data_IF_888654541951
#
_entry.id   IF_888654541951
#
_cell.length_a   1.000
_cell.length_b   1.000
_cell.length_c   1.000
_cell.angle_alpha   90.00
_cell.angle_beta   90.00
_cell.angle_gamma   90.00
#
_symmetry.space_group_name_H-M   'P 1'
#
loop_
_entity.id
_entity.type
_entity.pdbx_description
1 polymer ?
#
# COMPACT_ATOMS: atom_id res chain seq x y z
N UNK A 1 38.75 -23.08 -0.65
CA UNK A 1 37.81 -24.17 -0.29
C UNK A 1 37.43 -24.16 0.57
N UNK A 2 35.63 -23.80 0.70
CA UNK A 2 34.69 -23.91 1.80
C UNK A 2 34.61 -25.02 2.74
N UNK A 3 34.97 -24.88 3.62
CA UNK A 3 34.83 -25.91 4.92
C UNK A 3 33.34 -25.73 5.19
N UNK A 4 32.52 -26.34 5.03
CA UNK A 4 30.72 -26.20 5.87
C UNK A 4 31.01 -26.00 7.18
N UNK A 5 30.97 -24.85 7.41
CA UNK A 5 29.89 -24.62 8.87
C UNK A 5 28.75 -25.36 9.18
N UNK A 6 28.58 -26.55 9.85
CA UNK A 6 27.38 -26.84 10.34
C UNK A 6 26.84 -25.88 11.46
N UNK A 7 25.74 -24.93 11.35
CA UNK A 7 25.59 -24.39 12.21
C UNK A 7 23.66 -25.44 13.06
N UNK A 8 23.74 -26.05 13.59
CA UNK A 8 22.72 -27.06 14.38
C UNK A 8 22.05 -25.68 14.67
N UNK A 9 21.00 -25.31 13.55
CA UNK A 9 19.25 -24.18 14.08
C UNK A 9 19.38 -24.20 15.80
N UNK A 10 18.97 -23.10 16.48
CA UNK A 10 19.11 -23.51 17.92
C UNK A 10 17.62 -23.41 18.01
N UNK A 11 16.37 -23.21 16.86
CA UNK A 11 14.99 -22.98 17.01
C UNK A 11 14.56 -24.45 17.14
N UNK A 12 14.93 -25.54 17.00
CA UNK A 12 14.19 -27.02 17.39
C UNK A 12 14.61 -27.64 18.29
N UNK A 13 15.04 -27.10 19.14
CA UNK A 13 15.48 -28.17 20.43
C UNK A 13 13.94 -28.40 21.52
N UNK A 14 13.53 -29.58 21.00
CA UNK A 14 12.46 -29.96 22.48
C UNK A 14 13.23 -30.86 22.73
N UNK A 15 12.62 -30.81 24.30
CA UNK A 15 13.53 -31.06 25.40
C UNK A 15 12.76 -32.40 25.73
N UNK A 16 14.00 -33.37 25.74
CA UNK A 16 14.06 -34.46 26.62
C UNK A 16 13.26 -35.69 26.14
N UNK A 17 13.47 -36.88 25.88
CA UNK A 17 13.48 -38.11 26.68
C UNK A 17 12.31 -39.03 26.60
N UNK A 18 12.48 -40.39 25.79
CA UNK A 18 12.39 -41.41 26.50
C UNK A 18 10.89 -42.09 25.79
N UNK A 19 11.33 -43.15 24.60
CA UNK A 19 9.83 -43.94 24.74
C UNK A 19 8.84 -43.83 23.28
N UNK A 20 9.49 -44.79 22.31
CA UNK A 20 8.46 -45.04 21.66
C UNK A 20 7.11 -45.08 21.20
N UNK A 21 7.17 -44.24 20.37
CA UNK A 21 5.72 -44.14 19.38
C UNK A 21 6.29 -43.82 18.06
N UNK A 22 5.77 -44.30 17.21
CA UNK A 22 5.80 -44.44 15.72
C UNK A 22 4.84 -43.21 15.52
N UNK A 23 5.86 -42.22 15.28
CA UNK A 23 4.86 -40.43 14.34
C UNK A 23 5.01 -40.91 13.26
N UNK A 24 3.58 -40.30 12.05
CA UNK A 24 3.96 -40.26 11.11
C UNK A 24 5.09 -39.19 10.56
N UNK A 25 5.73 -39.04 9.41
CA UNK A 25 6.64 -38.99 8.89
C UNK A 25 6.38 -37.23 8.87
N UNK A 26 6.89 -36.71 10.06
CA UNK A 26 7.13 -35.05 10.05
C UNK A 26 7.45 -34.90 8.63
N UNK A 27 6.74 -33.89 7.53
CA UNK A 27 7.43 -33.38 6.64
C UNK A 27 8.65 -32.38 7.57
N UNK A 28 9.94 -32.69 7.38
CA UNK A 28 10.58 -31.84 7.92
C UNK A 28 10.85 -30.89 7.18
N UNK A 29 10.48 -30.10 7.40
CA UNK A 29 10.42 -28.36 6.31
C UNK A 29 12.28 -28.67 5.97
N UNK A 30 12.28 -28.97 4.91
CA UNK A 30 13.24 -28.61 4.56
C UNK A 30 14.05 -27.75 4.78
N UNK A 31 15.39 -27.36 5.80
CA UNK A 31 15.94 -26.17 5.98
C UNK A 31 15.86 -25.59 4.59
N UNK A 32 15.30 -24.37 4.25
CA UNK A 32 15.43 -23.31 2.81
C UNK A 32 16.98 -23.01 2.90
N UNK A 33 17.69 -23.85 2.58
CA UNK A 33 19.19 -23.75 2.11
C UNK A 33 19.11 -22.40 1.28
N UNK A 34 20.05 -21.13 1.78
CA UNK A 34 20.32 -20.06 0.60
C UNK A 34 20.73 -21.13 -0.66
N UNK A 35 20.11 -21.60 -1.33
CA UNK A 35 20.69 -22.20 -2.91
C UNK A 35 21.04 -20.82 -3.80
N UNK A 36 21.51 -21.52 -4.75
CA UNK A 36 22.32 -19.71 -5.22
C UNK A 36 21.70 -19.96 -6.15
N UNK A 37 20.47 -19.22 -6.30
CA UNK A 37 19.31 -19.06 -7.65
C UNK A 37 20.46 -18.80 -8.62
N UNK A 38 20.31 -19.71 -9.11
CA UNK A 38 20.87 -19.54 -10.80
C UNK A 38 20.00 -18.29 -11.47
N UNK A 39 21.64 -17.80 -12.15
CA UNK A 39 20.89 -16.12 -12.30
C UNK A 39 19.89 -16.26 -14.03
N UNK A 40 18.54 -16.30 -13.63
CA UNK A 40 17.60 -16.37 -14.93
C UNK A 40 16.85 -15.59 -14.23
N UNK A 41 16.73 -14.71 -15.12
CA UNK A 41 15.02 -13.72 -14.93
C UNK A 41 13.98 -14.45 -14.76
N UNK A 42 13.43 -14.23 -13.91
CA UNK A 42 12.14 -15.41 -13.54
C UNK A 42 10.82 -14.73 -13.59
N UNK A 43 9.69 -15.08 -14.66
CA UNK A 43 9.05 -14.82 -15.14
C UNK A 43 8.67 -13.35 -16.06
N UNK A 44 10.09 -13.13 -16.47
CA UNK A 44 10.24 -12.05 -17.01
C UNK A 44 8.77 -11.59 -18.20
N UNK A 45 8.27 -12.11 -18.82
CA UNK A 45 6.59 -11.90 -19.61
C UNK A 45 6.17 -10.97 -18.83
N UNK A 46 6.03 -10.74 -17.85
CA UNK A 46 5.38 -10.08 -16.49
C UNK A 46 6.38 -8.81 -16.63
N UNK A 47 7.53 -8.15 -16.56
CA UNK A 47 8.27 -7.53 -16.45
C UNK A 47 7.91 -6.67 -17.55
N UNK A 48 8.08 -7.17 -19.09
CA UNK A 48 7.70 -7.10 -20.45
C UNK A 48 6.32 -6.35 -20.51
N UNK A 49 5.59 -6.71 -19.44
CA UNK A 49 3.97 -6.36 -19.80
C UNK A 49 3.75 -4.97 -19.34
N UNK A 50 5.02 -5.05 -17.86
CA UNK A 50 4.85 -3.75 -17.02
C UNK A 50 5.29 -2.78 -17.81
N UNK A 51 6.56 -3.08 -18.31
CA UNK A 51 7.29 -1.42 -18.91
C UNK A 51 6.44 -0.97 -20.17
N UNK A 52 6.17 -2.69 -21.17
CA UNK A 52 4.98 -2.10 -21.74
C UNK A 52 3.72 -0.87 -21.51
N UNK A 53 3.60 -0.95 -19.93
CA UNK A 53 2.23 -0.45 -19.69
C UNK A 53 3.03 0.94 -19.51
N UNK A 54 3.71 1.23 -18.50
CA UNK A 54 4.43 2.05 -18.48
C UNK A 54 4.78 3.15 -19.66
N UNK A 55 5.42 2.61 -20.95
CA UNK A 55 5.62 3.17 -22.09
C UNK A 55 4.14 3.67 -22.42
N UNK A 56 3.12 2.89 -22.59
CA UNK A 56 1.72 3.63 -23.26
C UNK A 56 1.45 4.88 -22.86
N UNK A 57 1.49 4.64 -20.95
CA UNK A 57 1.29 5.67 -19.98
C UNK A 57 1.98 7.21 -20.83
N UNK A 58 3.09 6.59 -20.66
CA UNK A 58 4.12 7.85 -21.22
C UNK A 58 3.59 8.31 -22.85
N UNK A 59 3.80 8.03 -23.61
CA UNK A 59 2.80 8.28 -25.07
C UNK A 59 1.71 9.63 -24.84
N UNK A 60 1.10 9.00 -23.96
CA UNK A 60 -0.97 8.82 -23.79
C UNK A 60 -0.49 10.41 -22.74
N UNK A 61 0.29 10.64 -21.84
CA UNK A 61 0.81 11.65 -21.06
C UNK A 61 1.55 12.33 -22.04
N UNK A 62 2.47 12.65 -22.82
CA UNK A 62 3.14 12.92 -23.74
C UNK A 62 2.48 13.97 -25.09
N UNK A 63 1.91 12.75 -25.53
CA UNK A 63 1.18 12.96 -26.93
C UNK A 63 -0.80 13.83 -26.39
N UNK A 64 -1.28 13.42 -25.29
CA UNK A 64 -2.10 14.33 -25.70
C UNK A 64 -2.56 14.99 -23.97
N UNK A 65 -1.76 14.35 -23.16
CA UNK A 65 -1.85 14.84 -21.79
C UNK A 65 -1.15 16.47 -21.32
N UNK A 66 -0.12 16.11 -21.73
CA UNK A 66 1.08 17.51 -21.55
C UNK A 66 0.09 18.92 -22.70
N UNK A 67 -0.22 18.47 -23.73
CA UNK A 67 -1.03 19.73 -24.45
C UNK A 67 -2.46 19.90 -23.99
N UNK A 68 -3.07 19.08 -23.28
CA UNK A 68 -4.44 19.26 -22.07
C UNK A 68 -3.82 19.73 -21.26
N UNK A 69 -3.07 19.55 -20.57
CA UNK A 69 -2.53 20.39 -19.22
C UNK A 69 -2.14 22.08 -19.50
N UNK A 70 -1.77 22.19 -20.73
CA UNK A 70 -1.16 23.27 -21.17
C UNK A 70 -2.41 23.96 -21.08
N UNK A 71 -3.38 23.76 -22.09
CA UNK A 71 -4.64 24.42 -22.24
C UNK A 71 -5.37 24.53 -21.21
N UNK A 72 -5.34 23.78 -20.08
CA UNK A 72 -6.35 23.66 -19.34
C UNK A 72 -5.12 25.07 -18.00
N UNK A 73 -4.34 25.19 -18.06
CA UNK A 73 -3.33 25.99 -17.41
C UNK A 73 -3.60 27.24 -18.17
N UNK A 74 -3.33 27.46 -19.53
CA UNK A 74 -3.23 28.47 -20.20
C UNK A 74 -4.98 29.49 -19.92
N UNK A 75 -6.04 28.36 -19.90
CA UNK A 75 -7.54 28.95 -19.50
C UNK A 75 -7.09 29.57 -18.00
N UNK A 76 -7.03 28.77 -17.10
CA UNK A 76 -6.73 29.53 -15.84
C UNK A 76 -6.02 30.71 -15.72
N UNK A 77 -4.77 31.03 -17.03
CA UNK A 77 -3.97 32.16 -16.77
C UNK A 77 -4.70 33.26 -16.97
N UNK A 78 -5.51 33.21 -18.28
CA UNK A 78 -6.55 33.76 -18.92
C UNK A 78 -7.67 34.60 -18.13
N UNK A 79 -8.04 33.54 -17.16
CA UNK A 79 -9.07 34.36 -16.59
C UNK A 79 -8.62 34.43 -14.85
N UNK A 80 -7.32 34.93 -14.97
CA UNK A 80 -6.74 35.38 -13.37
C UNK A 80 -6.96 34.98 -12.49
N UNK A 81 -7.01 33.31 -12.66
CA UNK A 81 -6.94 32.35 -11.53
C UNK A 81 -5.54 31.52 -11.47
N UNK A 82 -4.54 31.85 -12.28
CA UNK A 82 -3.32 31.70 -11.76
C UNK A 82 -2.80 32.18 -10.58
N UNK A 83 -2.60 31.80 -9.71
CA UNK A 83 -2.19 32.58 -8.29
C UNK A 83 -0.10 32.32 -7.90
N UNK A 84 0.36 33.58 -8.03
CA UNK A 84 1.54 33.98 -7.63
C UNK A 84 2.24 33.19 -6.36
N UNK A 85 1.78 32.36 -5.94
CA UNK A 85 1.84 31.59 -4.71
C UNK A 85 2.38 30.13 -5.11
N UNK A 86 2.71 29.99 -6.00
CA UNK A 86 3.58 28.23 -6.51
C UNK A 86 4.58 28.08 -5.57
N UNK A 87 6.15 28.78 -5.20
CA UNK A 87 7.24 29.03 -4.60
C UNK A 87 6.66 28.88 -3.06
N UNK A 88 5.68 29.42 -2.58
CA UNK A 88 5.36 29.21 -1.36
C UNK A 88 4.85 27.80 -1.03
N UNK A 89 3.67 27.24 -1.45
CA UNK A 89 2.98 25.87 -1.63
C UNK A 89 4.38 24.91 -1.81
N UNK A 90 5.30 24.87 -2.56
CA UNK A 90 6.29 24.22 -2.57
C UNK A 90 7.31 24.11 -1.43
N UNK A 91 7.48 24.57 -0.70
CA UNK A 91 8.25 25.15 0.16
C UNK A 91 7.39 24.46 1.45
N UNK A 92 5.94 24.91 1.51
CA UNK A 92 5.28 24.18 2.33
C UNK A 92 5.68 23.00 3.17
N UNK A 93 5.39 22.30 1.64
CA UNK A 93 5.20 21.26 1.21
C UNK A 93 6.67 20.18 1.81
N UNK A 94 7.66 20.98 1.18
CA UNK A 94 9.05 20.35 1.80
C UNK A 94 9.30 21.25 3.03
N UNK A 95 8.54 21.70 3.68
CA UNK A 95 8.75 21.58 5.53
C UNK A 95 7.99 19.64 6.40
N UNK A 96 7.10 20.10 5.80
CA UNK A 96 6.27 18.92 6.11
C UNK A 96 7.07 17.39 5.63
N UNK A 97 7.58 17.39 4.49
CA UNK A 97 8.56 16.36 4.19
C UNK A 97 9.24 16.46 5.09
N UNK A 98 10.33 17.14 5.62
CA UNK A 98 11.42 17.19 6.31
C UNK A 98 11.11 16.69 8.00
N UNK A 99 9.87 17.45 8.44
CA UNK A 99 8.65 17.16 9.37
C UNK A 99 8.71 15.55 9.85
N UNK A 100 7.90 15.15 8.97
CA UNK A 100 7.69 14.19 8.35
C UNK A 100 8.43 12.54 8.80
N UNK A 101 9.35 12.93 7.70
CA UNK A 101 10.67 12.27 8.12
C UNK A 101 11.48 11.51 9.36
N UNK A 102 11.85 13.14 10.33
CA UNK A 102 12.17 13.59 11.45
C UNK A 102 11.15 12.10 12.37
N UNK A 103 9.93 12.58 12.45
CA UNK A 103 9.39 12.36 13.28
C UNK A 103 9.22 10.33 12.69
N UNK A 104 8.96 10.26 11.78
CA UNK A 104 9.73 8.31 11.03
C UNK A 104 10.54 8.20 11.91
N UNK A 105 11.54 8.59 11.80
CA UNK A 105 13.39 8.10 12.07
C UNK A 105 13.29 8.14 14.30
N UNK A 106 12.53 8.77 14.25
CA UNK A 106 12.26 8.86 15.95
C UNK A 106 11.34 8.20 15.91
N UNK A 107 10.39 7.78 15.96
CA UNK A 107 8.94 6.68 15.77
C UNK A 107 10.06 4.91 15.61
N UNK A 108 10.69 5.03 14.61
CA UNK A 108 11.48 3.69 14.78
C UNK A 108 12.79 3.54 16.10
N UNK A 109 13.50 4.41 16.61
CA UNK A 109 13.92 4.57 17.53
C UNK A 109 12.61 4.21 19.01
N UNK A 110 11.87 4.38 18.84
CA UNK A 110 11.23 4.62 19.93
C UNK A 110 10.20 2.81 19.69
N UNK A 111 10.19 2.52 18.71
CA UNK A 111 10.02 1.09 18.37
C UNK A 111 10.86 -0.19 18.89
N UNK A 112 12.15 0.30 18.79
CA UNK A 112 13.41 -0.48 19.47
C UNK A 112 13.64 -0.59 20.91
N UNK A 113 13.20 0.90 21.63
CA UNK A 113 13.76 1.09 23.24
C UNK A 113 12.33 0.17 23.99
N UNK A 114 11.09 0.28 23.02
CA UNK A 114 9.86 -0.10 24.15
C UNK A 114 9.00 -0.79 22.74
N UNK A 115 9.17 -1.72 22.30
CA UNK A 115 8.56 -2.78 21.61
C UNK A 115 7.54 -3.42 22.14
N UNK A 116 7.61 -3.88 23.28
CA UNK A 116 6.23 -4.73 23.90
C UNK A 116 5.52 -3.77 24.38
N UNK A 117 6.12 -2.27 25.18
CA UNK A 117 5.09 -2.01 25.77
C UNK A 117 4.18 -0.87 24.58
N UNK A 118 5.13 -0.24 23.31
CA UNK A 118 4.42 -0.22 22.19
C UNK A 118 2.73 -0.91 21.90
N UNK A 119 3.23 -2.43 21.44
CA UNK A 119 2.06 -3.38 20.53
C UNK A 119 1.08 -3.13 22.05
N UNK A 120 1.52 -3.15 23.07
CA UNK A 120 -0.18 -2.76 23.98
C UNK A 120 -0.82 -1.73 23.98
N UNK A 121 0.25 -0.41 23.83
CA UNK A 121 -0.37 0.80 23.24
C UNK A 121 -1.20 0.46 22.22
N UNK A 122 -0.84 0.21 21.45
CA UNK A 122 -1.56 0.49 20.08
C UNK A 122 -2.40 -0.65 20.19
N UNK A 123 -2.38 -2.23 20.63
CA UNK A 123 -3.87 -2.86 20.66
C UNK A 123 -5.24 -1.74 21.26
N UNK A 124 -4.76 -1.39 22.73
CA UNK A 124 -5.82 -0.75 23.72
C UNK A 124 -5.84 0.51 23.11
N UNK A 125 -5.44 1.49 22.26
CA UNK A 125 -5.49 2.48 21.27
C UNK A 125 -6.35 1.80 20.31
N UNK A 126 -6.25 0.95 19.34
CA UNK A 126 -7.41 0.63 18.68
C UNK A 126 -8.86 0.16 19.28
N UNK A 127 -8.89 -0.66 20.25
CA UNK A 127 -9.74 -0.07 21.26
C UNK A 127 -10.84 0.87 21.50
N UNK A 128 -10.08 1.85 22.06
CA UNK A 128 -9.86 3.20 22.03
C UNK A 128 -10.56 4.08 21.08
N UNK A 129 -9.96 4.18 19.74
CA UNK A 129 -10.85 4.34 18.48
C UNK A 129 -12.06 3.49 18.05
N UNK A 130 -12.24 2.66 18.19
CA UNK A 130 -13.89 1.69 17.70
C UNK A 130 -14.50 1.99 18.63
N UNK A 131 -14.30 2.80 20.23
CA UNK A 131 -15.23 2.85 20.85
C UNK A 131 -15.52 4.71 20.48
N UNK A 132 -14.15 5.27 20.49
CA UNK A 132 -15.17 7.22 20.00
C UNK A 132 -15.98 6.49 18.41
N UNK A 133 -15.39 5.68 17.71
CA UNK A 133 -16.70 5.54 16.68
C UNK A 133 -18.20 5.58 17.01
N UNK A 134 -18.25 4.37 17.84
CA UNK A 134 -19.37 3.96 18.65
C UNK A 134 -19.79 5.08 19.05
N UNK A 135 -19.57 5.97 19.88
CA UNK A 135 -19.91 7.23 20.54
C UNK A 135 -20.28 7.89 19.45
N UNK A 136 -19.47 8.42 17.96
CA UNK A 136 -20.15 9.32 17.74
C UNK A 136 -20.73 9.14 16.19
N UNK A 137 -21.11 7.55 16.41
CA UNK A 137 -22.14 7.02 15.44
C UNK A 137 -23.86 6.76 16.14
N UNK A 138 -23.24 7.13 17.28
CA UNK A 138 -24.60 6.96 18.47
C UNK A 138 -25.83 7.99 18.15
N UNK A 139 -25.31 9.09 17.53
CA UNK A 139 -26.10 10.39 17.48
C UNK A 139 -26.51 9.95 16.06
N UNK A 140 -26.25 9.39 15.13
CA UNK A 140 -26.78 8.91 13.70
C UNK A 140 -27.49 7.60 13.52
N UNK A 141 -26.95 6.37 13.65
CA UNK A 141 -27.42 5.20 13.68
C UNK A 141 -26.95 4.23 14.96
N UNK A 142 -28.18 4.25 15.66
CA UNK A 142 -27.67 3.15 16.68
C UNK A 142 -27.51 1.48 16.39
N UNK A 143 -28.17 1.07 15.19
CA UNK A 143 -27.76 -0.16 14.75
C UNK A 143 -25.87 -0.30 14.72
N UNK A 144 -25.56 0.76 13.67
CA UNK A 144 -24.31 0.95 13.71
C UNK A 144 -23.61 1.05 15.03
N UNK A 145 -23.74 2.20 15.92
CA UNK A 145 -22.95 2.03 16.92
C UNK A 145 -23.08 0.86 17.82
N UNK A 146 -24.17 0.13 17.84
CA UNK A 146 -24.18 -1.56 18.56
C UNK A 146 -22.95 -2.35 18.14
N UNK A 147 -22.97 -2.48 16.18
CA UNK A 147 -21.86 -3.06 15.34
C UNK A 147 -20.59 -2.65 16.09
N UNK A 148 -20.48 -1.59 16.38
CA UNK A 148 -18.80 -1.12 16.52
C UNK A 148 -18.67 -1.30 18.35
N UNK A 149 -19.98 -1.23 19.33
CA UNK A 149 -19.62 -1.95 20.70
C UNK A 149 -19.33 -2.95 20.51
N UNK A 150 -20.14 -4.18 19.82
CA UNK A 150 -20.15 -5.85 19.76
C UNK A 150 -17.87 -5.73 19.35
N UNK A 151 -17.97 -5.37 17.92
CA UNK A 151 -16.76 -4.82 17.48
C UNK A 151 -15.53 -4.96 18.70
N UNK A 152 -15.68 -3.70 19.17
CA UNK A 152 -14.87 -3.45 20.44
C UNK A 152 -14.65 -4.22 21.91
N UNK A 153 -15.39 -5.17 21.47
CA UNK A 153 -15.51 -6.60 22.58
C UNK A 153 -14.80 -6.91 22.48
N UNK A 154 -14.75 -7.76 21.49
CA UNK A 154 -14.11 -8.82 20.36
C UNK A 154 -12.59 -8.47 20.22
N UNK A 155 -12.39 -7.24 20.28
CA UNK A 155 -10.84 -6.51 20.06
C UNK A 155 -9.86 -6.96 21.10
N UNK A 156 -11.67 -6.36 22.44
CA UNK A 156 -10.54 -6.54 23.79
C UNK A 156 -10.80 -8.14 24.43
N UNK A 157 -11.43 -9.00 23.51
CA UNK A 157 -11.57 -10.20 24.31
C UNK A 157 -9.70 -11.07 23.46
N UNK A 158 -9.85 -10.29 21.95
CA UNK A 158 -8.59 -10.83 21.26
C UNK A 158 -7.14 -10.13 22.23
N UNK A 159 -7.47 -9.07 22.57
CA UNK A 159 -5.93 -8.60 23.37
C UNK A 159 -5.88 -9.53 24.84
N UNK A 160 -6.57 -10.00 25.02
CA UNK A 160 -6.48 -11.08 26.32
C UNK A 160 -5.73 -12.33 25.72
N UNK A 161 -6.13 -12.57 25.04
CA UNK A 161 -6.20 -13.95 24.10
C UNK A 161 -4.43 -14.09 23.91
N UNK A 162 -4.17 -13.05 23.08
CA UNK A 162 -2.66 -12.54 22.75
C UNK A 162 -1.65 -12.32 23.62
N UNK A 163 -2.19 -12.05 24.99
CA UNK A 163 -1.13 -11.25 25.95
C UNK A 163 0.12 -12.46 25.33
N UNK A 164 0.28 -13.65 25.37
CA UNK A 164 1.32 -14.73 25.77
C UNK A 164 2.11 -14.80 24.24
N UNK A 165 1.95 -14.41 23.59
CA UNK A 165 2.37 -13.99 22.05
C UNK A 165 3.07 -12.30 21.94
N UNK A 166 3.35 -11.88 22.36
CA UNK A 166 3.19 -10.31 22.59
C UNK A 166 5.00 -10.38 23.06
N UNK A 167 5.86 -11.11 23.93
CA UNK A 167 6.89 -10.77 23.99
C UNK A 167 7.53 -11.75 22.52
N UNK A 168 7.24 -12.94 21.81
CA UNK A 168 7.64 -13.48 20.78
C UNK A 168 7.63 -11.91 19.82
N UNK A 169 6.56 -11.77 19.69
CA UNK A 169 6.22 -10.18 18.32
C UNK A 169 7.36 -9.34 18.55
N UNK A 170 7.74 -9.05 20.09
CA UNK A 170 8.36 -7.89 20.62
C UNK A 170 10.04 -8.17 20.18
N UNK A 171 10.19 -9.70 20.04
CA UNK A 171 11.57 -10.26 19.77
C UNK A 171 11.78 -10.22 18.54
N UNK A 172 11.16 -10.93 17.53
CA UNK A 172 10.80 -10.47 16.16
C UNK A 172 11.11 -9.10 15.53
N UNK A 173 10.28 -7.94 16.08
CA UNK A 173 10.38 -6.95 15.52
C UNK A 173 11.61 -5.80 16.13
N UNK A 174 12.03 -6.26 17.33
CA UNK A 174 13.75 -5.77 17.71
C UNK A 174 14.55 -6.53 16.45
N UNK A 175 14.58 -7.55 16.85
CA UNK A 175 15.18 -7.99 15.33
C UNK A 175 15.69 -7.47 13.89
N UNK A 176 14.32 -7.79 13.64
CA UNK A 176 14.43 -6.85 12.24
C UNK A 176 14.45 -5.67 12.54
N UNK A 177 14.14 -4.54 13.56
CA UNK A 177 15.01 -2.86 13.62
C UNK A 177 16.45 -2.83 13.65
N UNK A 178 16.77 -3.94 14.78
CA UNK A 178 18.19 -3.95 14.77
C UNK A 178 18.76 -4.25 12.77
N UNK A 179 18.60 -5.64 12.29
CA UNK A 179 19.08 -5.50 10.97
C UNK A 179 18.64 -4.15 9.97
N UNK A 180 17.50 -3.52 10.04
CA UNK A 180 17.77 -2.38 9.25
C UNK A 180 18.46 -0.91 10.09
N UNK A 181 18.62 -1.03 11.19
CA UNK A 181 19.86 -0.11 11.45
C UNK A 181 21.43 -0.19 11.19
N UNK A 182 21.50 -1.44 11.18
CA UNK A 182 23.27 -1.85 10.90
C UNK A 182 23.15 -1.82 9.21
N UNK A 183 21.77 -1.60 8.23
CA UNK A 183 21.86 -1.53 7.06
C UNK A 183 20.92 0.00 6.74
N UNK A 184 21.63 1.13 7.48
CA UNK A 184 20.69 2.29 7.26
C UNK A 184 20.47 3.18 5.29
N UNK A 185 20.98 2.29 4.52
CA UNK A 185 20.64 2.38 3.26
C UNK A 185 19.56 2.05 2.95
N UNK A 186 18.75 0.88 3.39
CA UNK A 186 17.24 0.55 3.45
C UNK A 186 16.87 1.74 3.29
N UNK A 187 16.59 3.07 4.34
CA UNK A 187 15.90 3.69 3.76
C UNK A 187 16.15 5.12 3.03
N UNK A 188 17.07 4.88 2.80
CA UNK A 188 17.37 5.57 1.60
C UNK A 188 16.98 5.07 -0.17
N UNK A 189 16.89 3.86 -0.28
CA UNK A 189 16.16 3.11 -1.11
C UNK A 189 14.78 3.18 -0.94
N UNK A 190 13.91 2.92 0.03
CA UNK A 190 12.53 3.55 0.41
C UNK A 190 12.33 5.13 0.16
N UNK A 191 13.12 6.35 0.96
CA UNK A 191 12.95 7.35 0.48
C UNK A 191 12.63 7.41 -1.38
N UNK A 192 13.89 6.99 -2.10
CA UNK A 192 14.03 6.88 -3.72
C UNK A 192 12.84 6.31 -3.81
N UNK A 193 12.60 5.65 -3.75
CA UNK A 193 10.90 4.42 -4.14
C UNK A 193 9.75 5.31 -3.76
N UNK A 194 9.72 6.17 -2.97
CA UNK A 194 8.87 7.49 -2.62
C UNK A 194 8.31 8.57 -3.06
N UNK A 195 9.86 8.89 -3.84
CA UNK A 195 9.71 9.89 -4.84
C UNK A 195 9.52 9.09 -6.38
N UNK A 196 9.86 7.93 -6.82
CA UNK A 196 9.50 7.33 -7.57
C UNK A 196 7.38 7.04 -7.49
N UNK A 197 7.21 6.73 -6.78
CA UNK A 197 5.72 6.44 -6.31
C UNK A 197 5.19 8.04 -6.82
N UNK A 198 5.56 9.04 -6.51
CA UNK A 198 5.11 10.29 -6.64
C UNK A 198 5.30 10.55 -8.13
N UNK A 199 6.32 10.39 -8.67
CA UNK A 199 6.79 10.10 -10.55
C UNK A 199 5.41 9.46 -11.19
N UNK A 200 5.48 8.14 -10.49
CA UNK A 200 4.60 7.61 -10.85
C UNK A 200 3.21 8.01 -11.17
N UNK A 201 2.72 8.49 -10.09
CA UNK A 201 1.04 9.71 -9.55
C UNK A 201 0.93 10.65 -10.74
N UNK A 202 2.11 11.21 -10.73
CA UNK A 202 2.20 12.45 -11.87
C UNK A 202 2.18 11.93 -13.13
N UNK A 203 2.52 10.84 -13.73
CA UNK A 203 2.67 10.42 -14.90
C UNK A 203 1.23 10.05 -14.80
N UNK A 204 0.87 9.13 -14.41
CA UNK A 204 -0.95 8.62 -14.53
C UNK A 204 -1.37 9.72 -14.45
N UNK A 205 -1.30 10.89 -13.21
CA UNK A 205 -2.07 11.78 -13.94
C UNK A 205 -2.74 12.31 -15.40
N UNK A 206 -1.34 12.58 -15.82
CA UNK A 206 -1.51 13.31 -16.93
C UNK A 206 -1.61 12.58 -18.21
N UNK A 207 -1.44 11.34 -17.84
CA UNK A 207 -1.81 10.62 -18.62
C UNK A 207 -3.68 10.21 -18.54
N UNK A 208 -4.04 10.25 -17.68
CA UNK A 208 -5.66 10.25 -17.40
C UNK A 208 -6.09 11.48 -18.09
N UNK A 209 -5.93 12.46 -17.69
CA UNK A 209 -6.02 14.02 -18.89
C UNK A 209 -6.11 13.80 -19.90
N UNK A 210 -4.80 12.89 -20.38
CA UNK A 210 -4.61 12.51 -22.08
C UNK A 210 -5.84 11.72 -22.23
N UNK A 211 -5.94 10.82 -21.45
CA UNK A 211 -7.15 9.82 -22.19
C UNK A 211 -8.66 10.26 -22.31
N UNK A 212 -8.65 11.08 -21.12
CA UNK A 212 -10.21 11.98 -20.82
C UNK A 212 -10.34 12.19 -22.47
N UNK A 213 -9.11 13.56 -22.51
CA UNK A 213 -9.36 13.99 -24.04
C UNK A 213 -9.41 13.13 -25.29
N UNK A 214 -8.60 12.27 -25.30
CA UNK A 214 -9.02 11.10 -26.43
C UNK A 214 -10.66 10.68 -26.56
N UNK A 215 -10.77 10.34 -25.50
CA UNK A 215 -12.32 10.16 -25.32
C UNK A 215 -13.52 10.83 -25.85
N UNK A 216 -13.05 12.32 -24.80
CA UNK A 216 -13.89 12.98 -25.67
C UNK A 216 -14.02 13.62 -27.03
N UNK A 217 -12.79 13.36 -28.03
CA UNK A 217 -12.70 13.66 -29.29
C UNK A 217 -13.12 12.72 -29.98
N UNK A 218 -13.14 11.62 -29.45
CA UNK A 218 -13.23 10.27 -30.08
C UNK A 218 -15.11 10.16 -30.09
N UNK A 219 -15.74 10.29 -29.33
CA UNK A 219 -17.11 10.41 -29.82
C UNK A 219 -17.86 11.59 -29.70
N UNK A 220 -18.67 11.59 -31.10
CA UNK A 220 -19.33 12.58 -31.80
C UNK A 220 -20.64 12.75 -30.82
N UNK A 221 -21.34 12.46 -30.13
CA UNK A 221 -22.09 12.46 -28.85
C UNK A 221 -22.45 13.41 -28.25
N UNK A 222 -20.97 13.20 -26.90
CA UNK A 222 -20.22 13.58 -25.99
C UNK A 222 -20.83 14.87 -25.94
N UNK A 223 -20.60 15.85 -26.54
CA UNK A 223 -20.54 17.37 -26.38
C UNK A 223 -22.40 17.46 -25.76
N UNK A 224 -23.22 16.51 -26.30
CA UNK A 224 -24.60 16.19 -26.17
C UNK A 224 -25.14 15.86 -24.76
N UNK A 225 -24.34 14.74 -23.99
CA UNK A 225 -24.76 14.38 -22.98
C UNK A 225 -23.85 15.18 -21.46
N UNK A 226 -23.05 15.91 -22.23
CA UNK A 226 -22.56 17.41 -21.40
C UNK A 226 -23.24 18.06 -21.36
N UNK A 227 -24.04 18.54 -21.79
CA UNK A 227 -24.89 20.02 -22.20
C UNK A 227 -26.46 19.12 -21.53
N UNK A 228 -26.60 17.61 -21.47
CA UNK A 228 -27.86 17.32 -21.03
C UNK A 228 -27.53 17.08 -19.31
N UNK A 229 -26.24 16.58 -19.51
CA UNK A 229 -25.83 16.56 -17.86
C UNK A 229 -25.92 17.97 -16.78
N UNK A 230 -25.01 19.09 -17.47
CA UNK A 230 -24.97 20.15 -16.57
C UNK A 230 -26.75 20.61 -16.72
N UNK A 231 -27.76 20.90 -17.67
CA UNK A 231 -29.05 21.01 -17.38
C UNK A 231 -29.98 20.17 -16.89
N UNK A 232 -29.22 19.54 -15.77
CA UNK A 232 -29.98 18.27 -15.01
C UNK A 232 -30.89 17.28 -15.27
N UNK A 233 -30.79 17.22 -16.88
CA UNK A 233 -31.61 16.12 -17.63
C UNK A 233 -31.10 14.68 -17.45
N UNK A 234 -29.72 14.71 -17.34
CA UNK A 234 -29.16 13.24 -17.32
C UNK A 234 -28.17 12.81 -15.88
N UNK A 235 -28.44 11.85 -15.53
CA UNK A 235 -27.71 11.56 -14.34
C UNK A 235 -26.37 10.86 -14.41
N UNK A 236 -25.54 11.65 -15.34
CA UNK A 236 -24.25 11.01 -15.00
C UNK A 236 -23.28 11.33 -16.37
N UNK A 237 -22.63 12.40 -16.47
CA UNK A 237 -21.54 12.73 -17.33
C UNK A 237 -20.36 12.25 -17.37
N UNK A 238 -20.32 11.37 -17.93
CA UNK A 238 -18.89 10.86 -18.51
C UNK A 238 -19.34 10.24 -20.02
N UNK A 239 -18.75 10.41 -20.99
CA UNK A 239 -19.19 10.11 -22.03
C UNK A 239 -19.23 8.74 -22.60
N UNK A 240 -20.45 8.05 -21.75
CA UNK A 240 -20.49 6.11 -21.47
C UNK A 240 -20.49 5.95 -22.26
N UNK A 241 -19.38 5.32 -23.49
CA UNK A 241 -19.70 3.71 -23.84
C UNK A 241 -18.76 2.91 -23.51
N UNK A 242 -18.88 1.70 -24.07
CA UNK A 242 -18.67 0.25 -23.62
C UNK A 242 -16.44 0.62 -23.52
N UNK A 243 -16.30 1.53 -24.67
CA UNK A 243 -15.06 1.72 -24.67
C UNK A 243 -14.74 2.59 -23.68
N UNK A 244 -15.42 3.46 -22.69
CA UNK A 244 -14.91 3.92 -21.58
C UNK A 244 -14.54 3.53 -20.70
N UNK A 245 -15.19 2.46 -20.19
CA UNK A 245 -15.46 1.63 -19.68
C UNK A 245 -13.86 0.96 -19.21
N UNK A 246 -13.80 0.37 -20.34
CA UNK A 246 -12.85 -0.72 -20.83
C UNK A 246 -11.51 0.14 -20.51
N UNK A 247 -11.33 1.34 -20.75
CA UNK A 247 -10.49 2.38 -20.52
C UNK A 247 -10.38 2.87 -19.19
N UNK A 248 -10.98 3.05 -18.32
CA UNK A 248 -11.42 3.60 -17.33
C UNK A 248 -10.75 2.27 -16.26
N UNK A 249 -11.12 1.05 -16.88
CA UNK A 249 -10.47 -0.18 -16.06
C UNK A 249 -9.20 -0.10 -15.95
N UNK A 250 -8.72 0.01 -17.38
CA UNK A 250 -7.08 -0.10 -17.95
C UNK A 250 -6.49 0.85 -17.10
N UNK A 251 -7.15 1.79 -16.79
CA UNK A 251 -6.18 3.26 -16.44
C UNK A 251 -6.39 2.75 -14.62
N UNK A 252 -7.69 2.52 -14.18
CA UNK A 252 -7.32 1.84 -12.48
C UNK A 252 -6.53 0.52 -12.76
N UNK A 253 -6.19 -0.39 -13.34
CA UNK A 253 -5.27 -1.30 -13.04
C UNK A 253 -3.90 -0.86 -13.19
N UNK A 254 -3.74 0.15 -14.37
CA UNK A 254 -2.21 0.75 -14.68
C UNK A 254 -1.96 1.32 -13.06
N UNK A 255 -2.69 2.28 -12.24
CA UNK A 255 -2.60 3.14 -11.16
C UNK A 255 -1.90 2.20 -10.24
N UNK A 256 -2.72 1.27 -10.12
CA UNK A 256 -2.37 -0.21 -8.99
C UNK A 256 -1.14 -0.70 -9.11
N UNK A 257 -1.18 -1.10 -10.55
CA UNK A 257 -0.31 -1.92 -11.09
C UNK A 257 1.24 -1.27 -10.21
N UNK A 258 0.85 -0.36 -10.68
CA UNK A 258 2.85 0.37 -10.32
C UNK A 258 2.63 0.78 -9.09
N UNK A 259 1.69 1.53 -8.59
CA UNK A 259 1.82 1.02 -6.87
C UNK A 259 2.55 0.04 -6.28
N UNK A 260 1.69 -1.40 -6.81
CA UNK A 260 1.23 -2.63 -5.99
C UNK A 260 3.35 -2.86 -6.16
N UNK A 261 4.15 -2.79 -7.60
CA UNK A 261 5.04 -2.82 -8.41
C UNK A 261 6.26 -2.36 -7.39
N UNK A 262 6.09 -0.77 -7.21
CA UNK A 262 7.14 -0.33 -6.09
C UNK A 262 7.09 -0.42 -4.87
N UNK A 263 6.18 -0.60 -4.44
CA UNK A 263 6.27 -1.29 -2.52
C UNK A 263 6.44 -2.62 -2.55
N UNK A 264 6.39 -3.27 -3.51
CA UNK A 264 6.48 -5.01 -3.74
C UNK A 264 8.27 -4.82 -3.75
N UNK A 265 8.80 -4.16 -4.46
CA UNK A 265 10.33 -3.87 -4.89
C UNK A 265 10.87 -3.59 -3.80
N UNK A 266 10.66 -2.95 -2.62
CA UNK A 266 10.73 -2.39 -1.05
C UNK A 266 10.88 -3.58 -0.21
N UNK A 267 9.89 -4.08 -0.42
CA UNK A 267 9.34 -5.55 0.27
C UNK A 267 10.39 -6.73 -0.35
N UNK A 268 10.98 -6.77 -1.42
CA UNK A 268 11.67 -8.24 -1.97
C UNK A 268 13.26 -7.75 -1.48
N UNK A 269 13.57 -5.91 -1.52
CA UNK A 269 14.74 -5.50 -1.20
C UNK A 269 15.28 -5.60 0.20
N UNK A 270 14.03 -5.56 1.07
CA UNK A 270 14.20 -5.37 2.65
C UNK A 270 13.51 -7.06 3.18
N UNK A 271 13.59 -8.07 2.67
CA UNK A 271 13.52 -9.02 2.78
C UNK A 271 15.56 -10.18 2.33
N UNK A 272 15.37 -9.74 1.58
CA UNK A 272 16.90 -9.78 0.82
C UNK A 272 17.60 -9.09 1.81
N UNK A 273 17.72 -7.90 2.17
CA UNK A 273 18.73 -7.54 3.20
C UNK A 273 18.92 -7.90 4.44
N UNK A 274 17.92 -8.33 4.73
CA UNK A 274 17.50 -9.19 6.78
C UNK A 274 17.94 -10.32 6.26
N UNK A 275 17.36 -11.24 5.48
CA UNK A 275 17.91 -12.35 5.41
C UNK A 275 19.68 -12.02 5.06
N UNK A 276 20.60 -11.21 4.33
CA UNK A 276 21.25 -11.63 3.99
C UNK A 276 22.19 -11.02 5.51
N UNK A 277 21.68 -9.95 5.98
CA UNK A 277 22.25 -9.77 7.77
C UNK A 277 22.06 -11.08 8.81
N UNK A 278 20.96 -11.61 8.69
CA UNK A 278 20.85 -13.40 9.48
C UNK A 278 21.97 -14.09 8.79
N UNK A 279 22.49 -14.43 7.41
CA UNK A 279 22.77 -15.24 7.33
C UNK A 279 24.31 -15.10 6.56
N UNK A 280 25.10 -13.81 6.58
CA UNK A 280 25.88 -13.45 6.40
C UNK A 280 26.33 -12.04 6.79
N UNK A 281 26.93 -12.06 8.03
CA UNK A 281 26.86 -11.01 8.93
C UNK A 281 28.18 -9.92 7.80
N UNK A 282 28.84 -10.47 7.54
CA UNK A 282 29.97 -9.85 7.02
C UNK A 282 30.26 -9.08 5.66
N UNK A 283 28.46 -9.13 4.74
CA UNK A 283 28.21 -9.20 3.66
C UNK A 283 28.58 -7.58 3.52
N UNK A 284 28.95 -6.84 2.30
CA UNK A 284 29.22 -5.66 1.67
C UNK A 284 28.14 -5.59 0.43
N UNK A 285 27.68 -3.92 0.63
CA UNK A 285 26.94 -3.56 -0.20
C UNK A 285 25.65 -4.44 -0.11
N UNK A 286 24.98 -5.02 0.84
CA UNK A 286 24.04 -5.53 0.68
C UNK A 286 22.56 -5.34 0.48
N UNK A 287 22.35 -3.65 0.67
CA UNK A 287 20.93 -3.27 0.20
C UNK A 287 21.45 -2.78 -1.42
N UNK A 288 22.28 -2.49 -2.30
CA UNK A 288 22.53 -2.15 -3.55
C UNK A 288 22.13 -3.38 -4.12
N UNK A 289 22.87 -4.51 -3.93
CA UNK A 289 22.67 -5.94 -4.03
C UNK A 289 21.30 -6.53 -3.87
N UNK A 290 20.75 -6.64 -2.97
CA UNK A 290 19.35 -7.02 -3.06
C UNK A 290 18.46 -6.10 -3.46
N UNK A 291 18.60 -4.59 -4.00
CA UNK A 291 17.41 -3.73 -4.36
C UNK A 291 18.26 -4.51 -6.25
N UNK A 292 19.01 -4.89 -6.81
CA UNK A 292 19.72 -5.07 -7.91
C UNK A 292 19.00 -6.17 -8.49
N UNK A 293 18.79 -6.98 -7.88
CA UNK A 293 18.28 -8.07 -7.60
C UNK A 293 16.70 -8.32 -7.76
N UNK A 294 15.94 -7.32 -6.90
CA UNK A 294 14.67 -7.10 -7.04
C UNK A 294 14.35 -6.02 -8.41
N UNK A 295 15.46 -5.44 -9.13
CA UNK A 295 14.45 -4.70 -10.62
C UNK A 295 15.47 -5.85 -11.75
N UNK A 296 16.23 -6.38 -11.11
CA UNK A 296 16.53 -7.90 -12.18
C UNK A 296 16.03 -8.84 -12.32
N UNK A 297 16.63 -9.69 -11.79
CA UNK A 297 16.22 -11.67 -12.02
C UNK A 297 14.89 -11.86 -11.22
N UNK A 298 14.40 -10.79 -10.17
CA UNK A 298 13.05 -11.09 -9.28
C UNK A 298 11.84 -10.13 -10.36
N UNK A 299 11.95 -9.28 -11.14
CA UNK A 299 11.51 -8.12 -11.15
C UNK A 299 10.41 -8.64 -11.71
N UNK A 300 10.26 -9.61 -12.82
CA UNK A 300 9.10 -10.46 -13.46
C UNK A 300 8.15 -11.31 -12.25
N UNK A 301 8.55 -11.51 -11.25
CA UNK A 301 7.87 -12.26 -10.43
C UNK A 301 6.91 -11.08 -9.48
N UNK A 302 8.04 -9.92 -9.35
CA UNK A 302 7.43 -8.92 -8.25
C UNK A 302 5.64 -8.23 -9.36
N UNK A 303 6.23 -8.54 -10.36
CA UNK A 303 5.19 -7.54 -11.55
C UNK A 303 3.97 -8.32 -11.73
N UNK A 304 4.17 -10.20 -11.58
CA UNK A 304 2.93 -11.10 -11.29
C UNK A 304 2.22 -11.00 -10.38
N UNK A 305 2.60 -10.71 -9.31
CA UNK A 305 2.07 -10.76 -8.14
C UNK A 305 1.81 -9.58 -7.83
N UNK A 306 1.99 -8.19 -8.33
CA UNK A 306 1.42 -7.21 -8.38
C UNK A 306 0.21 -7.07 -9.29
N UNK A 307 0.08 -7.62 -10.28
CA UNK A 307 -0.50 -7.27 -11.54
C UNK A 307 -2.16 -7.89 -11.24
N UNK A 308 -2.06 -9.21 -10.06
CA UNK A 308 -3.70 -9.76 -9.83
C UNK A 308 -3.60 -9.20 -8.60
N UNK A 309 -3.01 -8.47 -7.33
CA UNK A 309 -3.72 -7.23 -6.82
C UNK A 309 -4.47 -6.36 -7.24
N UNK A 310 -3.34 -5.80 -8.09
CA UNK A 310 -3.95 -4.45 -8.86
C UNK A 310 -4.95 -4.79 -9.88
N UNK A 311 -5.87 -6.31 -10.42
CA UNK A 311 -6.86 -6.24 -10.80
C UNK A 311 -7.36 -6.44 -9.82
N UNK A 312 -8.00 -7.06 -8.81
CA UNK A 312 -8.86 -7.28 -8.01
C UNK A 312 -9.19 -6.12 -7.36
N UNK A 313 -8.35 -4.99 -7.08
CA UNK A 313 -8.17 -3.61 -6.86
C UNK A 313 -9.44 -3.19 -7.98
N UNK A 314 -8.67 -2.72 -9.08
CA UNK A 314 -9.38 -1.81 -10.19
C UNK A 314 -10.81 -2.42 -10.13
N UNK A 315 -11.36 -4.37 -10.21
CA UNK A 315 -12.29 -4.36 -10.23
C UNK A 315 -13.14 -4.00 -9.14
N UNK A 316 -12.74 -4.23 -7.56
CA UNK A 316 -13.63 -3.71 -6.47
C UNK A 316 -13.85 -1.92 -6.43
N UNK A 317 -12.90 -1.39 -7.31
CA UNK A 317 -13.28 0.50 -7.19
C UNK A 317 -14.06 0.02 -8.49
N UNK A 318 -14.70 -0.71 -9.99
CA UNK A 318 -15.71 -0.74 -10.44
C UNK A 318 -17.31 -1.19 -9.95
N UNK A 319 -16.78 -2.05 -9.08
CA UNK A 319 -18.10 -2.13 -8.38
C UNK A 319 -18.87 -1.37 -7.91
N UNK A 320 -17.83 -0.29 -6.78
CA UNK A 320 -18.38 0.90 -6.12
C UNK A 320 -18.75 1.57 -6.98
N UNK A 321 -18.03 2.20 -7.86
CA UNK A 321 -18.50 3.03 -9.27
C UNK A 321 -19.83 2.23 -9.43
N UNK A 322 -20.32 1.35 -9.69
CA UNK A 322 -21.43 0.76 -10.40
C UNK A 322 -22.64 0.54 -9.42
N UNK A 323 -22.09 0.52 -7.97
CA UNK A 323 -23.38 0.41 -7.02
C UNK A 323 -23.90 2.20 -6.66
N UNK A 324 -22.89 2.72 -6.33
CA UNK A 324 -23.10 4.34 -6.82
C UNK A 324 -24.26 4.91 -7.90
N UNK A 325 -23.91 4.34 -9.24
CA UNK A 325 -24.40 5.38 -10.39
C UNK A 325 -26.11 4.27 -10.34
N UNK A 326 -26.10 2.89 -9.53
CA UNK A 326 -27.38 1.76 -9.68
C UNK A 326 -28.27 2.76 -8.55
N UNK A 327 -27.64 3.07 -7.13
CA UNK A 327 -28.31 3.83 -6.27
C UNK A 327 -29.01 5.26 -6.90
N UNK A 328 -28.26 5.75 -7.82
CA UNK A 328 -28.65 7.26 -8.03
C UNK A 328 -29.95 6.98 -9.42
N UNK A 329 -30.11 5.62 -10.20
CA UNK A 329 -30.63 5.35 -11.06
C UNK A 329 -31.97 4.46 -10.39
N UNK A 330 -32.30 4.53 -8.72
CA UNK A 330 -32.80 3.90 -7.97
C UNK A 330 -33.08 2.67 -8.49
N UNK A 331 -31.83 1.67 -8.90
CA UNK A 331 -32.21 0.29 -9.13
C UNK A 331 -31.69 -0.49 -8.20
N UNK A 332 -32.78 -0.87 -7.13
CA UNK A 332 -32.18 -1.66 -6.32
C UNK A 332 -31.90 -2.99 -6.39
N UNK A 333 -32.09 -3.90 -7.09
CA UNK A 333 -31.79 -4.75 -7.86
C UNK A 333 -30.16 -4.86 -8.57
N UNK A 334 -29.73 -3.88 -9.31
CA UNK A 334 -28.39 -3.60 -9.75
C UNK A 334 -27.68 -2.96 -8.59
N UNK A 335 -27.35 -2.37 -7.31
CA UNK A 335 -26.76 -2.07 -6.55
C UNK A 335 -26.73 -2.97 -5.23
N UNK A 336 -27.96 -4.03 -4.86
CA UNK A 336 -27.63 -5.16 -3.93
C UNK A 336 -26.51 -5.96 -5.07
N UNK A 337 -26.52 -6.27 -6.32
CA UNK A 337 -25.46 -6.91 -6.93
C UNK A 337 -24.53 -6.27 -6.85
N UNK A 338 -23.80 -5.32 -6.98
CA UNK A 338 -22.90 -4.60 -7.16
C UNK A 338 -22.61 -4.69 -5.67
N UNK A 339 -22.95 -4.42 -4.74
CA UNK A 339 -23.22 -4.59 -3.46
C UNK A 339 -22.13 -5.99 -2.73
N UNK A 340 -22.41 -6.96 -3.15
CA UNK A 340 -22.37 -8.78 -3.10
C UNK A 340 -21.00 -8.67 -3.62
N UNK A 341 -20.82 -8.24 -5.01
CA UNK A 341 -19.69 -8.31 -5.87
C UNK A 341 -18.66 -6.99 -5.26
N UNK A 342 -18.57 -6.07 -4.74
CA UNK A 342 -17.83 -5.35 -4.09
C UNK A 342 -17.34 -5.78 -2.39
N UNK A 343 -18.18 -6.65 -2.20
CA UNK A 343 -17.70 -7.64 -0.48
C UNK A 343 -16.91 -8.53 -0.55
N UNK A 344 -17.16 -9.38 -2.20
CA UNK A 344 -16.95 -10.52 -2.42
C UNK A 344 -15.31 -10.36 -2.78
N UNK A 345 -14.80 -9.24 -3.54
CA UNK A 345 -13.73 -8.82 -4.42
C UNK A 345 -12.84 -7.88 -3.43
N UNK A 346 -13.30 -7.33 -1.95
CA UNK A 346 -12.53 -6.51 -1.14
C UNK A 346 -12.57 -8.02 -0.52
N UNK A 347 -13.29 -8.82 -0.06
CA UNK A 347 -12.27 -9.95 0.68
C UNK A 347 -11.11 -10.73 -0.23
N UNK A 348 -11.31 -11.01 -1.36
CA UNK A 348 -10.80 -11.81 -2.23
C UNK A 348 -9.28 -10.93 -2.53
N UNK A 349 -9.30 -9.94 -2.83
CA UNK A 349 -8.34 -8.59 -2.36
C UNK A 349 -7.29 -8.73 -1.37
N UNK A 350 -7.94 -8.40 -0.34
CA UNK A 350 -7.65 -8.33 1.19
C UNK A 350 -6.60 -10.36 1.18
N UNK A 351 -7.25 -11.17 1.12
CA UNK A 351 -6.27 -12.32 0.87
C UNK A 351 -5.31 -12.30 0.11
N UNK A 352 -5.50 -12.49 -1.09
CA UNK A 352 -4.46 -12.36 -2.01
C UNK A 352 -3.38 -11.67 -1.48
N UNK A 353 -3.73 -9.82 -1.40
CA UNK A 353 -2.55 -9.26 -1.02
C UNK A 353 -1.68 -9.62 0.37
N UNK A 354 -2.55 -9.89 1.20
CA UNK A 354 -1.78 -10.53 2.18
C UNK A 354 -0.76 -11.79 2.03
N UNK A 355 -1.42 -13.06 1.19
CA UNK A 355 -0.58 -13.87 0.76
C UNK A 355 0.87 -13.74 -0.22
N UNK A 356 0.75 -12.21 -1.13
CA UNK A 356 1.46 -12.29 -1.67
C UNK A 356 2.50 -11.60 -1.38
N UNK A 357 2.28 -10.43 0.15
CA UNK A 357 3.11 -10.45 0.88
C UNK A 357 4.10 -11.12 1.48
N UNK A 358 4.22 -12.33 2.13
CA UNK A 358 4.32 -13.09 2.25
C UNK A 358 5.30 -13.97 0.84
N UNK A 359 4.67 -14.08 -0.13
CA UNK A 359 5.48 -14.66 -1.04
C UNK A 359 6.64 -13.55 -1.83
N UNK A 360 6.39 -12.19 -1.80
CA UNK A 360 7.70 -11.52 -2.13
C UNK A 360 8.86 -11.47 -0.97
N UNK A 361 8.30 -12.16 0.69
CA UNK A 361 9.61 -12.48 1.23
C UNK A 361 10.50 -13.53 0.74
N UNK A 362 9.61 -14.63 0.50
CA UNK A 362 10.10 -15.56 -0.43
C UNK A 362 11.14 -15.30 -2.05
N UNK A 363 10.75 -14.70 -2.51
CA UNK A 363 11.06 -14.02 -3.78
C UNK A 363 12.53 -13.25 -3.13
N UNK A 364 12.24 -12.04 -2.40
CA UNK A 364 13.41 -11.49 -1.79
C UNK A 364 14.32 -12.25 -1.01
N UNK A 365 14.12 -13.57 -0.59
CA UNK A 365 14.91 -14.33 0.47
C UNK A 365 15.55 -15.00 -1.00
N UNK A 366 15.24 -15.79 -1.30
CA UNK A 366 14.96 -16.81 -1.96
C UNK A 366 15.62 -16.58 -3.75
N UNK A 367 15.24 -15.56 -4.22
CA UNK A 367 15.04 -15.27 -5.66
C UNK A 367 13.99 -16.84 -6.22
N UNK A 368 12.96 -17.15 -5.60
CA UNK A 368 12.11 -17.85 -6.17
C UNK A 368 10.96 -17.44 -7.59
N UNK A 369 10.63 -18.06 -8.70
CA UNK A 369 9.83 -17.83 -8.74
C UNK A 369 8.41 -17.58 -8.62
N UNK A 370 7.76 -16.05 -8.42
CA UNK A 370 5.98 -16.07 -7.64
C UNK A 370 5.65 -17.31 -7.57
N UNK A 371 5.58 -17.95 -8.30
CA UNK A 371 4.37 -19.19 -7.80
C UNK A 371 4.54 -20.33 -7.00
N UNK A 372 6.38 -20.62 -6.81
CA UNK A 372 7.30 -20.97 -5.95
C UNK A 372 7.23 -20.72 -5.10
N UNK A 373 7.56 -19.49 -4.90
CA UNK A 373 7.20 -18.93 -3.47
C UNK A 373 5.66 -18.63 -3.05
N UNK A 374 4.43 -18.70 -3.69
CA UNK A 374 3.28 -18.86 -3.08
C UNK A 374 3.41 -20.25 -2.36
N UNK A 375 3.58 -21.14 -2.94
CA UNK A 375 3.62 -22.55 -2.57
C UNK A 375 4.19 -23.08 -1.19
N UNK A 376 5.67 -22.44 -1.14
CA UNK A 376 6.54 -21.95 -0.15
C UNK A 376 5.61 -21.45 0.97
N UNK A 377 4.83 -20.55 0.51
CA UNK A 377 4.04 -19.86 1.82
C UNK A 377 2.54 -20.59 2.88
N UNK A 378 2.42 -21.34 1.28
CA UNK A 378 1.64 -22.28 1.72
C UNK A 378 1.49 -22.99 2.88
N UNK A 379 2.39 -24.00 2.31
CA UNK A 379 3.47 -24.88 3.17
C UNK A 379 4.07 -24.16 4.85
N UNK A 380 4.42 -22.90 4.29
CA UNK A 380 4.84 -22.25 5.91
C UNK A 380 3.67 -22.15 6.68
N UNK A 381 2.23 -22.07 6.48
CA UNK A 381 1.11 -21.70 7.07
C UNK A 381 0.48 -23.57 7.14
N UNK A 382 0.62 -24.07 6.59
CA UNK A 382 0.64 -25.24 7.11
C UNK A 382 1.29 -25.62 8.11
N UNK A 383 2.58 -25.87 8.06
CA UNK A 383 3.57 -26.42 9.08
C UNK A 383 3.60 -25.61 10.42
N UNK A 384 3.18 -24.17 10.27
CA UNK A 384 3.49 -23.10 11.65
C UNK A 384 2.07 -22.23 12.03
N UNK A 385 1.23 -22.86 11.32
CA UNK A 385 0.01 -22.28 11.55
C UNK A 385 -0.55 -20.76 12.00
N UNK A 386 -1.21 -21.18 12.69
CA UNK A 386 -1.68 -19.25 13.20
C UNK A 386 -0.63 -18.38 13.68
N UNK A 387 0.54 -18.78 14.72
CA UNK A 387 1.53 -18.06 14.88
C UNK A 387 1.99 -17.26 14.09
N UNK A 388 2.48 -17.65 12.92
CA UNK A 388 2.88 -16.05 11.81
C UNK A 388 1.86 -15.69 11.80
N UNK A 389 0.65 -15.48 11.58
CA UNK A 389 -0.12 -14.66 11.38
C UNK A 389 -0.61 -13.62 12.12
N UNK A 390 -0.88 -14.67 13.67
CA UNK A 390 -1.11 -13.97 14.94
C UNK A 390 0.25 -12.42 15.12
N UNK A 391 1.67 -12.99 14.92
CA UNK A 391 2.59 -12.31 15.43
C UNK A 391 2.87 -11.13 14.08
N UNK A 392 2.82 -11.25 13.00
CA UNK A 392 2.53 -10.38 11.99
C UNK A 392 1.56 -9.20 12.31
N UNK A 393 0.53 -9.88 12.30
CA UNK A 393 -0.97 -8.73 12.83
C UNK A 393 -0.57 -7.97 13.94
N UNK A 394 0.31 -8.32 15.30
CA UNK A 394 0.72 -7.06 16.31
C UNK A 394 1.80 -6.71 16.00
N UNK A 395 2.41 -6.87 14.98
CA UNK A 395 3.95 -6.38 14.54
C UNK A 395 3.21 -5.29 13.76
N UNK A 396 2.05 -5.42 12.59
CA UNK A 396 1.30 -4.08 11.56
C UNK A 396 0.98 -3.36 12.42
N UNK A 397 -0.06 -3.84 13.38
CA UNK A 397 -0.94 -2.74 14.73
C UNK A 397 -0.02 -2.11 14.87
N UNK A 398 1.10 -2.36 15.62
CA UNK A 398 2.17 -1.31 16.49
C UNK A 398 2.98 -0.25 15.43
N UNK A 399 3.16 -1.02 14.07
CA UNK A 399 3.63 0.36 13.11
C UNK A 399 2.30 1.18 12.37
N UNK A 400 1.76 0.51 12.31
CA UNK A 400 0.57 1.41 11.89
C UNK A 400 0.14 2.47 12.54
N UNK A 401 0.10 2.26 13.85
CA UNK A 401 0.00 3.52 15.16
C UNK A 401 0.80 4.44 15.16
N UNK A 402 1.80 4.03 14.39
CA UNK A 402 3.61 4.95 14.72
C UNK A 402 2.89 5.57 12.93
N UNK A 403 2.52 5.20 12.19
CA UNK A 403 2.46 5.64 11.17
C UNK A 403 0.96 6.85 11.05
N UNK A 404 0.07 6.27 12.01
CA UNK A 404 -1.17 7.25 12.27
C UNK A 404 -0.71 8.16 13.02
N UNK A 405 -0.05 8.09 14.28
CA UNK A 405 0.49 9.25 15.34
C UNK A 405 1.29 10.58 14.02
N UNK A 406 2.34 9.41 13.38
CA UNK A 406 3.54 10.71 12.38
C UNK A 406 2.57 11.58 11.39
N UNK A 407 1.54 11.14 11.15
CA UNK A 407 0.35 11.31 10.28
C UNK A 407 -0.33 12.80 11.04
N UNK A 408 -1.29 12.21 12.16
CA UNK A 408 -1.65 13.38 12.59
C UNK A 408 -0.70 14.22 13.12
N UNK A 409 0.42 14.50 13.72
CA UNK A 409 1.41 15.59 14.07
C UNK A 409 1.74 16.10 12.88
N UNK A 410 2.42 15.78 11.69
CA UNK A 410 2.10 16.33 10.19
C UNK A 410 0.94 16.90 10.05
N UNK A 411 -0.03 16.73 10.16
CA UNK A 411 -1.60 17.26 9.53
C UNK A 411 -1.44 18.36 10.58
N UNK A 412 -1.62 18.48 11.48
CA UNK A 412 -1.65 19.62 13.11
C UNK A 412 -0.32 20.60 12.63
N UNK A 413 0.44 19.96 12.31
CA UNK A 413 1.80 21.25 11.64
C UNK A 413 1.32 21.95 10.34
N UNK A 414 1.08 21.11 9.85
CA UNK A 414 0.21 21.74 8.07
C UNK A 414 -0.81 22.52 8.81
N UNK A 415 -1.68 22.40 9.72
CA UNK A 415 -2.94 23.27 9.85
C UNK A 415 -2.22 24.44 10.20
N UNK A 416 -1.77 24.28 11.81
CA UNK A 416 -0.74 25.66 12.04
C UNK A 416 -0.26 26.35 11.24
N UNK A 417 0.49 25.80 10.49
CA UNK A 417 1.18 26.51 9.17
C UNK A 417 0.53 27.32 8.67
N UNK A 418 -0.63 26.60 7.82
CA UNK A 418 -1.95 27.26 7.33
C UNK A 418 -2.41 28.48 8.32
N UNK A 419 -2.78 28.21 9.38
CA UNK A 419 -3.84 29.07 10.08
C UNK A 419 -2.28 30.52 10.60
N UNK A 420 -1.10 30.23 10.20
CA UNK A 420 -0.23 31.27 10.78
C UNK A 420 0.02 32.20 9.37
N UNK A 421 -0.27 31.32 8.21
CA UNK A 421 0.70 32.14 7.51
C UNK A 421 -0.53 33.43 7.12
N UNK A 422 0.22 34.23 6.17
CA UNK A 422 -0.39 35.46 5.59
C UNK A 422 -1.48 34.94 4.75
N UNK A 423 -2.83 35.44 4.42
CA UNK A 423 -4.00 35.29 3.50
C UNK A 423 -3.71 35.52 2.13
N UNK A 424 -2.42 36.21 1.85
CA UNK A 424 -2.07 36.44 0.46
C UNK A 424 -1.36 34.89 -0.16
N UNK A 425 -0.70 34.10 1.00
CA UNK A 425 -0.25 32.90 0.74
C UNK A 425 -1.05 31.87 0.09
N UNK A 426 -2.47 32.04 0.54
CA UNK A 426 -3.64 30.85 0.22
C UNK A 426 -4.33 30.80 -0.68
N UNK A 427 -4.29 32.62 -1.04
CA UNK A 427 -5.23 32.97 -2.75
C UNK A 427 -4.47 32.19 -3.67
N UNK A 428 -3.41 31.89 -3.55
CA UNK A 428 -3.11 30.92 -4.72
C UNK A 428 -3.73 29.41 -4.15
N UNK A 429 -4.18 29.20 -3.58
CA UNK A 429 -4.90 27.79 -3.53
C UNK A 429 -6.45 27.38 -3.75
N UNK A 430 -6.60 28.57 -4.38
CA UNK A 430 -8.05 28.83 -4.98
C UNK A 430 -9.03 29.18 -4.10
N UNK A 431 -8.85 29.81 -2.98
CA UNK A 431 -9.86 30.28 -1.59
C UNK A 431 -10.75 31.26 -2.28
N UNK A 432 -11.65 31.66 -2.69
CA UNK A 432 -12.46 32.71 -2.32
C UNK A 432 -13.25 32.74 -1.11
N UNK A 433 -12.64 33.49 -0.32
CA UNK A 433 -13.28 33.91 0.96
C UNK A 433 -13.95 34.90 0.67
N UNK A 434 -15.18 34.77 0.67
CA UNK A 434 -15.73 35.71 0.74
C UNK A 434 -15.95 36.41 2.16
N UNK A 435 -15.45 37.30 2.41
CA UNK A 435 -15.50 38.10 4.15
C UNK A 435 -16.86 37.54 4.72
N UNK A 436 -17.04 36.73 4.97
CA UNK A 436 -18.16 36.58 6.00
C UNK A 436 -17.16 37.00 7.35
N UNK A 437 -17.65 38.14 7.97
CA UNK A 437 -17.16 38.53 9.14
C UNK A 437 -18.25 38.45 10.43
N UNK A 438 -17.44 37.07 11.03
CA UNK A 438 -17.64 36.63 12.08
C UNK A 438 -17.34 36.94 13.41
N UNK A 439 -18.46 38.34 13.83
CA UNK A 439 -18.46 38.90 15.04
C UNK A 439 -18.94 37.22 16.14
#
# INVERSE_FOLDING_TARGET
MYTPVSESDPMLMSPSGGKDRRSPPSSAVNSLRLESPAAKCNDAFFAVMFLSNVLVLGILAFWKGVPALKEDMGRNRSDGRIPQGHSVAWTMIGILCVVGTVLSLAWIKLLMSYASSMIRVALWLNVGMVLAFAVSTFSVNVWAALFFLVMAAINVWYIYAVQNRIGFASANLKAACAALQQHSAVFVVAFVLVLQQLVWMLLWMVASLGMHKVFVEADPDCDREIDLASRGRSHGGLCVGLPAYAALFYMLVSVYWGQQVLQNILTCTTAGVVATWWYQPNAQKVTVGALYRSVTTSFGSICFGSLIVAVLQALRTMADMAKRRASEENNGGLACLACMAECILGCLANIVEYINHWAYVYVGVYGYPFRTSGKAVMDLFNNRGWTAVINDDLTSSALSFGALGVGIVTCCVGMLMVRFSPVEWFTALGSRMSTARWL
#
